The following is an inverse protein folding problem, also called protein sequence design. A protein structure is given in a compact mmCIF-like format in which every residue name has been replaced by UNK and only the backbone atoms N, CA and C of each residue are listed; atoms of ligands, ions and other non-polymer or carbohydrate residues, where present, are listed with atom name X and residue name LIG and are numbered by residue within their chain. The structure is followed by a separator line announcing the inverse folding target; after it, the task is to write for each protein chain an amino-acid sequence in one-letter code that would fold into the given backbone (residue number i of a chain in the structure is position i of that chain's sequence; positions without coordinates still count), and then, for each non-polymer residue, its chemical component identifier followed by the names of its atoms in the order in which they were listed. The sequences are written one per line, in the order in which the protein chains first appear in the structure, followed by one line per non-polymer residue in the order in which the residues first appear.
data_IF_444593071068
#
_entry.id   IF_444593071068
#
_cell.length_a   1.000
_cell.length_b   1.000
_cell.length_c   1.000
_cell.angle_alpha   90.00
_cell.angle_beta   90.00
_cell.angle_gamma   90.00
#
_symmetry.space_group_name_H-M   'P 1'
#
loop_
_entity.id
_entity.type
_entity.pdbx_description
1 polymer ?
#
# COMPACT_ATOMS: atom_id res chain seq x y z
N UNK A 1 -17.65 -15.68 6.83
CA UNK A 1 -17.56 -17.51 6.81
C UNK A 1 -17.24 -18.01 5.31
N UNK A 2 -17.28 -17.54 4.04
CA UNK A 2 -16.68 -18.22 2.87
C UNK A 2 -15.37 -18.57 2.94
N UNK A 3 -14.52 -17.64 3.50
CA UNK A 3 -13.62 -18.00 2.88
C UNK A 3 -12.63 -18.84 3.35
N UNK A 4 -13.07 -19.00 4.65
CA UNK A 4 -12.05 -20.18 5.56
C UNK A 4 -12.72 -21.24 4.86
N UNK A 5 -13.81 -21.90 4.52
CA UNK A 5 -14.15 -22.76 3.27
C UNK A 5 -13.37 -22.69 2.33
N UNK A 6 -12.89 -21.87 1.64
CA UNK A 6 -12.61 -21.92 0.20
C UNK A 6 -10.71 -22.51 0.33
N UNK A 7 -10.33 -21.79 1.87
CA UNK A 7 -8.38 -22.04 2.45
C UNK A 7 -8.57 -23.31 2.71
N UNK A 8 -9.46 -24.02 3.18
CA UNK A 8 -9.43 -25.18 3.74
C UNK A 8 -10.09 -26.48 2.31
N UNK A 9 -10.53 -25.98 1.35
CA UNK A 9 -11.05 -26.61 0.49
C UNK A 9 -9.47 -26.44 -0.15
N UNK A 10 -8.85 -25.88 -0.80
CA UNK A 10 -7.42 -25.63 -1.54
C UNK A 10 -5.95 -26.18 -0.88
N UNK A 11 -6.51 -26.33 0.31
CA UNK A 11 -5.31 -27.57 0.88
C UNK A 11 -5.58 -28.73 0.95
N UNK A 12 -6.67 -29.21 0.72
CA UNK A 12 -7.45 -30.76 0.85
C UNK A 12 -6.86 -31.15 -0.86
N UNK A 13 -6.70 -30.25 -2.05
CA UNK A 13 -6.45 -30.53 -3.15
C UNK A 13 -5.00 -30.54 -3.44
N UNK A 14 -4.13 -30.05 -2.63
CA UNK A 14 -2.86 -29.51 -3.07
C UNK A 14 -1.67 -30.40 -4.01
N UNK A 15 -2.19 -31.75 -4.19
CA UNK A 15 -1.60 -32.52 -5.18
C UNK A 15 -1.79 -32.20 -6.57
N UNK A 16 -3.19 -31.70 -6.80
CA UNK A 16 -3.54 -31.40 -8.56
C UNK A 16 -3.35 -30.28 -8.44
N UNK A 17 -2.03 -29.84 -9.29
CA UNK A 17 -1.95 -28.16 -9.42
C UNK A 17 -3.19 -28.10 -10.87
N UNK A 18 -3.70 -28.48 -11.63
CA UNK A 18 -4.54 -28.05 -12.35
C UNK A 18 -6.13 -27.42 -11.20
N UNK A 19 -6.06 -28.55 -10.31
CA UNK A 19 -7.58 -28.16 -9.68
C UNK A 19 -7.09 -26.89 -8.84
N UNK A 20 -6.13 -26.27 -8.36
CA UNK A 20 -5.33 -25.32 -7.51
C UNK A 20 -5.46 -24.25 -8.01
N UNK A 21 -5.02 -24.17 -9.26
CA UNK A 21 -4.84 -22.97 -10.67
C UNK A 21 -6.58 -22.66 -10.79
N UNK A 22 -7.89 -23.72 -11.18
CA UNK A 22 -9.42 -23.21 -11.34
C UNK A 22 -9.48 -22.50 -9.91
N UNK A 23 -9.25 -23.21 -8.94
CA UNK A 23 -9.84 -22.78 -7.39
C UNK A 23 -9.15 -21.42 -7.67
N UNK A 24 -7.76 -20.69 -7.57
CA UNK A 24 -7.28 -19.48 -7.57
C UNK A 24 -7.81 -18.40 -8.44
N UNK A 25 -8.55 -18.97 -9.87
CA UNK A 25 -8.98 -18.08 -10.96
C UNK A 25 -10.25 -17.91 -10.35
N UNK A 26 -11.73 -19.07 -9.84
CA UNK A 26 -12.38 -18.76 -8.83
C UNK A 26 -12.15 -17.36 -7.62
N UNK A 27 -11.51 -17.74 -6.90
CA UNK A 27 -11.48 -17.00 -5.64
C UNK A 27 -10.82 -15.72 -6.36
N UNK A 28 -10.41 -15.14 -7.58
CA UNK A 28 -9.91 -14.30 -7.73
C UNK A 28 -11.32 -13.34 -8.26
N UNK A 29 -11.86 -14.26 -9.10
CA UNK A 29 -12.91 -13.78 -9.94
C UNK A 29 -14.24 -13.35 -8.68
N UNK A 30 -14.23 -13.86 -7.50
CA UNK A 30 -15.11 -13.13 -6.52
C UNK A 30 -14.53 -12.37 -5.85
N UNK A 31 -13.01 -12.43 -5.53
CA UNK A 31 -12.75 -11.05 -5.10
C UNK A 31 -13.20 -9.95 -5.91
N UNK A 32 -12.99 -9.86 -7.63
CA UNK A 32 -12.52 -8.73 -8.10
C UNK A 32 -14.31 -8.40 -7.98
N UNK A 33 -15.33 -9.29 -8.34
CA UNK A 33 -16.80 -8.53 -8.27
C UNK A 33 -16.99 -7.99 -6.64
N UNK A 34 -16.65 -8.72 -6.09
CA UNK A 34 -16.44 -7.88 -4.37
C UNK A 34 -16.05 -6.77 -3.93
N UNK A 35 -14.77 -6.33 -4.69
CA UNK A 35 -13.95 -4.77 -4.65
C UNK A 35 -14.87 -3.96 -5.80
N UNK A 36 -15.58 -4.61 -6.93
CA UNK A 36 -16.11 -3.57 -7.96
C UNK A 36 -17.74 -4.03 -7.38
N UNK A 37 -18.45 -3.74 -6.70
CA UNK A 37 -20.06 -4.13 -6.39
C UNK A 37 -20.70 -3.06 -7.59
N UNK A 38 -20.39 -2.54 -8.13
CA UNK A 38 -21.61 -1.92 -9.03
C UNK A 38 -21.05 -2.30 -10.64
N UNK A 39 -21.79 -3.45 -11.22
CA UNK A 39 -21.74 -3.44 -12.66
C UNK A 39 -21.69 -2.32 -13.27
N UNK A 40 -21.26 -1.83 -14.53
CA UNK A 40 -21.40 -0.92 -15.24
C UNK A 40 -22.45 -0.07 -15.78
N UNK A 41 -23.27 0.71 -14.41
CA UNK A 41 -24.30 1.41 -15.04
C UNK A 41 -23.68 3.01 -15.62
N UNK A 42 -23.78 3.79 -16.43
CA UNK A 42 -23.34 4.20 -17.04
C UNK A 42 -23.42 6.02 -16.20
N UNK A 43 -22.44 6.51 -15.63
CA UNK A 43 -22.44 7.67 -15.74
C UNK A 43 -23.64 8.68 -15.64
N UNK A 44 -23.52 8.91 -14.83
CA UNK A 44 -24.80 10.34 -14.51
C UNK A 44 -23.43 11.41 -14.82
N UNK A 45 -23.56 12.23 -16.10
CA UNK A 45 -23.15 13.19 -16.75
C UNK A 45 -22.55 14.18 -15.77
N UNK A 46 -21.38 14.11 -14.78
CA UNK A 46 -20.85 15.72 -14.70
C UNK A 46 -21.19 16.71 -15.04
N UNK A 47 -21.27 17.65 -15.43
CA UNK A 47 -21.94 19.08 -16.38
C UNK A 47 -20.76 19.59 -16.87
N UNK A 48 -20.46 19.64 -17.44
CA UNK A 48 -19.16 20.39 -18.22
C UNK A 48 -19.20 21.62 -18.05
N UNK A 49 -17.56 21.71 -17.37
CA UNK A 49 -17.38 23.20 -16.73
C UNK A 49 -17.59 23.93 -18.60
N UNK A 50 -17.86 24.98 -17.96
CA UNK A 50 -18.33 26.35 -19.16
C UNK A 50 -17.35 26.07 -20.01
N UNK A 51 -17.53 26.40 -21.73
CA UNK A 51 -16.22 26.34 -22.68
C UNK A 51 -15.90 27.96 -22.31
N UNK A 52 -14.56 28.33 -22.21
CA UNK A 52 -13.72 29.14 -22.45
C UNK A 52 -12.16 29.28 -21.18
N UNK A 53 -12.08 27.86 -20.65
CA UNK A 53 -10.93 27.76 -19.74
C UNK A 53 -9.74 27.49 -20.69
N UNK A 54 -9.88 27.46 -22.00
CA UNK A 54 -8.59 26.92 -22.48
C UNK A 54 -7.85 27.92 -22.99
N UNK A 55 -7.81 29.65 -22.50
CA UNK A 55 -7.45 30.42 -23.03
C UNK A 55 -6.14 31.04 -22.18
N UNK A 56 -5.82 30.07 -20.57
CA UNK A 56 -4.37 30.89 -20.04
C UNK A 56 -3.65 29.69 -19.82
N UNK A 57 -2.48 29.60 -20.75
CA UNK A 57 -1.46 28.78 -20.05
C UNK A 57 -0.50 27.55 -20.59
N UNK A 58 -0.37 27.50 -21.87
CA UNK A 58 1.14 27.07 -22.62
C UNK A 58 1.30 25.45 -22.26
N UNK A 59 0.45 24.65 -23.10
CA UNK A 59 1.01 23.95 -22.89
C UNK A 59 1.76 23.51 -24.26
N UNK A 60 3.12 22.79 -24.26
CA UNK A 60 3.72 22.11 -25.51
C UNK A 60 3.14 21.74 -25.97
N UNK A 61 3.66 21.72 -27.08
CA UNK A 61 2.86 20.71 -28.11
C UNK A 61 2.85 19.02 -28.12
N UNK A 62 2.58 17.72 -28.02
CA UNK A 62 2.82 16.53 -27.94
C UNK A 62 2.84 16.09 -29.23
N UNK A 63 4.59 15.45 -29.25
CA UNK A 63 5.36 14.86 -30.40
C UNK A 63 4.03 14.06 -31.07
N UNK A 64 4.47 14.27 -32.22
CA UNK A 64 3.25 13.73 -33.68
C UNK A 64 4.15 12.33 -33.78
N UNK A 65 3.01 11.27 -33.06
CA UNK A 65 3.06 9.74 -33.60
C UNK A 65 2.96 9.65 -35.24
N UNK A 66 3.90 8.97 -36.05
CA UNK A 66 4.34 8.48 -37.17
C UNK A 66 2.87 7.96 -37.52
N UNK A 67 1.98 7.35 -38.34
CA UNK A 67 0.87 6.48 -38.73
C UNK A 67 1.40 5.48 -40.01
N UNK A 68 2.67 5.30 -39.46
CA UNK A 68 3.31 3.84 -40.26
C UNK A 68 3.81 2.59 -39.86
N UNK A 69 3.34 2.38 -38.31
CA UNK A 69 3.60 0.83 -37.89
C UNK A 69 2.22 0.33 -37.12
N UNK A 70 1.42 0.22 -37.30
CA UNK A 70 0.11 -0.61 -36.51
C UNK A 70 0.57 -2.11 -36.99
N UNK A 71 1.22 -2.69 -36.77
CA UNK A 71 1.11 -4.28 -36.88
C UNK A 71 -0.15 -4.40 -36.14
N UNK A 72 -0.76 -5.16 -37.02
CA UNK A 72 -1.86 -6.34 -36.72
C UNK A 72 -1.61 -7.36 -34.99
N UNK A 73 -1.91 -8.03 -33.74
CA UNK A 73 -1.57 -8.62 -33.11
C UNK A 73 -1.92 -9.94 -33.30
N UNK A 74 -0.47 -10.72 -34.45
CA UNK A 74 -0.58 -11.66 -35.12
C UNK A 74 -0.22 -12.97 -33.58
N UNK A 75 -1.24 -13.64 -33.75
CA UNK A 75 -1.12 -15.07 -32.97
C UNK A 75 0.19 -16.15 -32.79
N UNK A 76 0.73 -15.77 -32.19
CA UNK A 76 1.63 -16.87 -31.75
C UNK A 76 2.82 -16.67 -30.28
N UNK A 77 2.81 -16.75 -29.50
CA UNK A 77 3.26 -16.77 -28.06
C UNK A 77 4.14 -15.65 -27.52
N UNK A 78 4.14 -14.77 -26.74
CA UNK A 78 5.24 -14.48 -25.95
C UNK A 78 4.53 -13.02 -24.74
N UNK A 79 3.82 -13.76 -23.59
CA UNK A 79 3.29 -12.71 -22.88
C UNK A 79 4.01 -13.14 -20.69
N UNK A 80 5.17 -12.64 -20.95
CA UNK A 80 4.95 -12.96 -19.54
C UNK A 80 6.44 -11.63 -18.81
N UNK A 81 6.05 -10.31 -19.47
CA UNK A 81 6.72 -9.35 -18.99
C UNK A 81 6.62 -8.25 -18.68
N UNK A 82 5.21 -7.22 -19.26
CA UNK A 82 5.17 -5.95 -18.54
C UNK A 82 4.07 -6.06 -17.64
N UNK A 83 3.00 -6.97 -17.33
CA UNK A 83 2.32 -7.05 -16.48
C UNK A 83 2.96 -7.47 -14.67
N UNK A 84 3.63 -8.18 -15.06
CA UNK A 84 4.69 -8.36 -13.91
C UNK A 84 5.60 -7.05 -13.22
N UNK A 85 6.12 -6.59 -14.29
CA UNK A 85 6.59 -5.30 -13.38
C UNK A 85 5.40 -4.09 -13.32
N UNK A 86 4.60 -4.05 -13.52
CA UNK A 86 3.67 -3.57 -12.98
C UNK A 86 3.22 -3.51 -11.45
N UNK A 87 3.43 -5.10 -11.18
CA UNK A 87 2.93 -5.37 -9.99
C UNK A 87 3.36 -5.51 -8.99
N UNK A 88 5.39 -5.84 -9.44
CA UNK A 88 6.52 -6.07 -9.33
C UNK A 88 6.93 -4.28 -8.87
N UNK A 89 6.62 -3.22 -9.22
CA UNK A 89 6.92 -1.91 -8.97
C UNK A 89 5.96 -1.65 -8.19
N UNK A 90 4.62 -1.63 -7.71
CA UNK A 90 3.71 -1.30 -6.81
C UNK A 90 4.33 -2.41 -5.38
N UNK A 91 4.80 -3.71 -5.65
CA UNK A 91 4.92 -4.17 -4.44
C UNK A 91 6.74 -3.94 -3.97
N UNK A 92 7.24 -3.42 -4.98
CA UNK A 92 8.66 -2.90 -4.86
C UNK A 92 8.41 -1.17 -3.80
N UNK A 93 7.73 -0.96 -4.61
CA UNK A 93 7.69 0.57 -3.74
C UNK A 93 7.22 0.27 -2.38
N UNK A 94 6.16 -0.37 -2.39
CA UNK A 94 5.72 -0.60 -0.96
C UNK A 94 6.62 -1.40 0.42
N UNK A 95 7.85 -2.46 -0.67
CA UNK A 95 8.73 -2.85 0.71
C UNK A 95 9.57 -1.66 0.82
N UNK A 96 10.06 -0.43 -0.19
CA UNK A 96 10.79 0.27 0.48
C UNK A 96 10.57 1.74 0.98
N UNK A 97 8.74 1.72 0.75
CA UNK A 97 7.97 2.72 2.25
C UNK A 97 8.40 1.78 3.53
N UNK A 98 8.21 0.62 3.61
CA UNK A 98 8.17 -0.46 4.94
C UNK A 98 9.69 -0.22 5.37
N UNK A 99 10.89 -0.29 4.47
CA UNK A 99 12.37 -0.50 4.93
C UNK A 99 12.34 1.45 5.25
N UNK A 100 12.15 2.16 4.66
CA UNK A 100 12.20 3.98 5.07
C UNK A 100 11.35 4.12 7.03
N UNK A 101 10.53 3.04 6.98
CA UNK A 101 9.64 3.49 8.44
C UNK A 101 10.82 2.37 9.34
N UNK A 102 11.09 1.20 9.11
CA UNK A 102 11.94 0.45 9.96
C UNK A 102 13.21 1.03 10.49
N UNK A 103 13.95 1.96 9.19
CA UNK A 103 15.19 2.82 9.39
C UNK A 103 15.03 3.69 10.72
N UNK A 104 13.70 4.10 10.34
CA UNK A 104 13.37 5.60 11.11
C UNK A 104 13.57 5.08 12.62
N UNK A 105 12.56 3.52 12.90
CA UNK A 105 12.69 3.47 13.96
C UNK A 105 13.73 2.64 14.85
N UNK A 106 14.86 2.28 13.81
CA UNK A 106 15.89 1.88 14.33
C UNK A 106 17.24 3.40 14.66
N UNK A 107 16.80 4.27 13.91
CA UNK A 107 17.77 5.72 14.57
C UNK A 107 17.24 5.89 15.68
N UNK A 108 15.71 6.03 16.11
CA UNK A 108 15.26 6.48 17.21
C UNK A 108 15.57 5.83 18.22
N UNK A 109 15.60 4.15 18.07
CA UNK A 109 16.16 3.46 19.49
C UNK A 109 17.73 3.48 19.29
N UNK A 110 18.41 3.55 18.03
CA UNK A 110 20.14 3.91 18.83
C UNK A 110 20.25 5.11 18.91
N UNK A 111 19.28 6.20 19.43
CA UNK A 111 19.63 7.95 19.35
C UNK A 111 20.06 8.79 18.58
N UNK A 112 20.19 7.62 17.24
CA UNK A 112 20.68 8.85 16.09
C UNK A 112 19.76 9.91 15.36
N UNK A 113 19.12 10.56 16.68
CA UNK A 113 17.82 11.43 16.42
C UNK A 113 17.95 12.58 15.32
N UNK A 114 19.70 12.90 14.94
CA UNK A 114 19.44 13.67 13.46
C UNK A 114 19.38 13.13 12.40
N UNK A 115 19.39 11.73 12.21
CA UNK A 115 19.03 10.91 11.05
C UNK A 115 17.49 10.57 11.03
N UNK A 116 16.99 9.76 12.10
CA UNK A 116 15.68 9.89 12.13
C UNK A 116 14.45 11.38 11.98
N UNK A 117 15.35 12.51 12.24
CA UNK A 117 14.37 13.49 11.64
C UNK A 117 14.18 14.26 10.37
N UNK A 118 15.80 13.48 9.61
CA UNK A 118 16.20 14.07 8.17
C UNK A 118 15.14 12.94 7.62
N UNK A 119 14.86 11.65 8.31
CA UNK A 119 14.06 10.62 7.37
C UNK A 119 12.80 10.88 7.83
N UNK A 120 12.19 11.71 8.45
CA UNK A 120 10.68 12.32 9.23
C UNK A 120 10.05 12.07 7.78
N UNK A 121 10.11 13.38 6.75
CA UNK A 121 9.70 13.94 5.60
C UNK A 121 9.01 12.50 4.35
N UNK A 122 9.99 11.53 4.41
CA UNK A 122 9.89 10.37 3.90
C UNK A 122 8.75 9.57 4.44
N UNK A 123 8.84 8.91 5.87
CA UNK A 123 7.93 8.40 6.38
C UNK A 123 6.58 8.46 6.66
N UNK A 124 6.41 9.93 7.31
CA UNK A 124 5.69 10.39 6.39
C UNK A 124 4.40 10.32 5.05
N UNK A 125 5.49 10.54 3.86
CA UNK A 125 4.64 10.25 2.82
C UNK A 125 4.73 8.60 2.50
N UNK A 126 5.03 7.66 3.10
CA UNK A 126 5.45 6.08 3.71
C UNK A 126 3.89 5.63 4.13
N UNK A 127 3.65 6.73 5.40
CA UNK A 127 2.57 6.39 6.43
C UNK A 127 0.98 6.38 5.57
N UNK A 128 1.59 7.04 4.87
CA UNK A 128 -0.23 7.84 3.92
C UNK A 128 -0.67 5.88 3.89
N UNK A 129 0.30 4.99 3.51
CA UNK A 129 -0.27 3.61 3.03
C UNK A 129 -0.56 2.94 4.30
N UNK A 130 -1.82 2.22 4.15
CA UNK A 130 -2.05 1.17 5.41
C UNK A 130 -0.94 0.16 5.62
N UNK A 131 0.06 -0.39 5.03
CA UNK A 131 1.06 -1.34 5.42
C UNK A 131 2.00 -0.65 5.72
N UNK A 132 2.66 0.83 5.60
CA UNK A 132 3.22 1.17 6.74
C UNK A 132 3.21 1.73 8.24
N UNK A 133 1.55 2.16 8.34
CA UNK A 133 1.12 2.36 9.30
C UNK A 133 1.19 0.71 10.13
N UNK A 134 0.96 -0.18 9.55
CA UNK A 134 1.10 -1.66 10.29
C UNK A 134 2.51 -1.62 10.20
N UNK A 135 3.44 -1.60 10.02
CA UNK A 135 4.56 -1.45 10.01
C UNK A 135 5.28 -0.52 11.22
N UNK A 136 5.20 0.60 11.50
CA UNK A 136 5.61 1.53 12.39
C UNK A 136 4.63 0.94 13.85
N UNK A 137 2.85 0.38 13.84
CA UNK A 137 3.23 -0.28 15.09
C UNK A 137 3.50 -1.52 15.32
N UNK A 138 3.92 -2.29 14.26
CA UNK A 138 4.59 -3.80 14.57
C UNK A 138 6.14 -3.79 14.72
N UNK A 139 6.84 -2.81 14.48
CA UNK A 139 8.44 -2.75 15.02
C UNK A 139 8.34 -1.98 16.52
N UNK A 140 7.75 -0.67 16.50
CA UNK A 140 7.53 -0.20 17.72
C UNK A 140 7.12 -1.60 18.76
N UNK A 141 6.08 -2.57 18.43
CA UNK A 141 6.05 -3.77 19.75
C UNK A 141 7.45 -4.30 19.53
N UNK A 142 7.80 -5.09 18.68
CA UNK A 142 9.14 -5.33 18.81
C UNK A 142 10.38 -4.87 20.04
N UNK A 143 10.24 -3.75 19.61
CA UNK A 143 10.78 -2.96 20.39
C UNK A 143 10.69 -3.25 22.12
N UNK A 144 9.67 -3.27 22.29
CA UNK A 144 8.89 -3.04 23.61
C UNK A 144 9.14 -4.48 23.76
N UNK A 145 8.85 -5.76 23.00
CA UNK A 145 9.00 -7.36 23.81
C UNK A 145 10.74 -7.16 24.12
N UNK A 146 11.76 -6.90 23.45
CA UNK A 146 13.01 -6.51 23.29
C UNK A 146 13.22 -5.96 24.44
N UNK A 147 12.02 -5.47 25.39
CA UNK A 147 12.75 -4.75 26.68
C UNK A 147 13.80 -3.39 26.38
N UNK A 148 13.52 -2.71 24.77
CA UNK A 148 14.19 -1.84 24.76
C UNK A 148 13.85 -0.61 24.40
N UNK A 149 12.85 -0.43 25.36
CA UNK A 149 11.57 0.56 25.48
C UNK A 149 12.16 2.12 26.28
N UNK A 150 13.38 1.67 27.20
CA UNK A 150 13.76 2.94 27.83
C UNK A 150 14.34 3.75 26.79
N UNK A 151 13.13 4.96 26.43
CA UNK A 151 13.81 6.56 26.09
C UNK A 151 13.55 7.49 26.54
N UNK A 152 14.81 8.22 26.00
CA UNK A 152 15.21 9.33 26.61
C UNK A 152 14.06 10.42 26.07
N UNK A 153 13.72 11.60 26.91
CA UNK A 153 12.84 12.63 26.77
C UNK A 153 12.58 12.86 24.79
N UNK A 154 13.77 13.09 24.43
CA UNK A 154 14.01 13.68 22.91
C UNK A 154 13.40 12.29 21.99
N UNK A 155 13.48 10.78 22.40
CA UNK A 155 13.47 10.11 21.69
C UNK A 155 11.76 9.40 21.76
N UNK A 156 11.36 9.89 23.28
CA UNK A 156 10.00 9.13 23.08
C UNK A 156 9.07 10.35 22.56
N UNK A 157 9.06 11.96 22.65
CA UNK A 157 8.72 12.94 22.04
C UNK A 157 8.64 12.42 19.98
N UNK A 158 9.68 11.84 20.13
CA UNK A 158 9.14 11.45 18.54
C UNK A 158 8.60 10.19 18.00
N UNK A 159 8.50 9.71 19.02
CA UNK A 159 7.58 8.33 18.91
C UNK A 159 6.43 8.44 18.72
N UNK A 160 5.69 9.38 19.99
CA UNK A 160 4.53 9.80 20.46
C UNK A 160 4.48 10.64 19.10
N UNK A 161 4.84 11.49 18.24
CA UNK A 161 4.48 12.50 17.28
C UNK A 161 4.32 11.45 15.60
N UNK A 162 5.30 10.48 16.07
CA UNK A 162 5.08 9.49 14.77
C UNK A 162 3.54 8.39 14.89
N UNK A 163 3.13 8.13 16.09
CA UNK A 163 1.86 7.39 16.22
C UNK A 163 0.90 8.52 16.23
N UNK A 164 1.14 9.42 16.68
CA UNK A 164 0.09 10.88 16.29
C UNK A 164 -0.48 10.94 15.11
N UNK A 165 1.21 10.93 14.10
CA UNK A 165 0.73 11.06 12.79
C UNK A 165 -0.11 9.82 12.25
N UNK A 166 0.39 8.92 12.34
CA UNK A 166 -0.07 7.14 12.46
C UNK A 166 -1.76 7.26 12.21
N UNK A 167 -2.26 7.58 13.45
CA UNK A 167 -3.76 7.86 13.76
C UNK A 167 -4.27 8.85 12.78
N UNK A 168 -3.44 10.27 12.22
CA UNK A 168 -4.46 11.70 11.85
C UNK A 168 -4.30 10.67 10.19
N UNK A 169 -3.20 10.28 9.80
CA UNK A 169 -3.57 9.00 8.12
C UNK A 169 -4.52 8.14 8.23
N UNK A 170 -4.94 7.41 9.33
CA UNK A 170 -6.01 6.60 9.59
C UNK A 170 -7.38 7.28 8.62
N UNK A 171 -7.80 6.35 7.18
CA UNK A 171 -9.23 6.26 6.67
C UNK A 171 -9.96 5.47 8.19
N UNK A 172 -11.11 5.88 8.17
CA UNK A 172 -12.35 5.21 9.43
C UNK A 172 -12.17 3.89 9.16
N UNK A 173 -11.79 3.20 8.11
CA UNK A 173 -12.16 1.67 8.08
C UNK A 173 -11.22 1.49 8.79
N UNK A 174 -9.89 1.80 8.79
CA UNK A 174 -8.36 1.19 9.55
C UNK A 174 -7.83 2.06 10.96
N UNK A 175 -8.68 3.28 11.15
CA UNK A 175 -8.94 4.24 12.52
C UNK A 175 -8.83 3.09 13.50
N UNK A 176 -9.53 2.04 14.17
CA UNK A 176 -9.95 1.26 14.82
C UNK A 176 -9.04 0.25 15.01
N UNK A 177 -8.21 -0.34 14.03
CA UNK A 177 -7.63 -1.26 13.79
C UNK A 177 -6.27 -0.97 14.53
N UNK A 178 -5.56 0.18 13.74
CA UNK A 178 -4.63 0.97 14.09
C UNK A 178 -4.17 1.25 15.46
N UNK A 179 -5.50 2.20 16.09
CA UNK A 179 -5.63 2.25 17.08
C UNK A 179 -6.02 1.37 18.53
N UNK A 180 -6.31 0.06 18.04
CA UNK A 180 -6.20 -0.48 18.89
C UNK A 180 -4.86 -1.42 19.09
N UNK A 181 -3.69 -1.49 18.04
CA UNK A 181 -2.77 -1.94 17.77
C UNK A 181 -1.58 -1.17 19.01
N UNK A 182 -1.90 0.63 18.73
CA UNK A 182 -0.99 1.17 19.49
C UNK A 182 -1.39 1.14 21.08
N UNK A 183 -2.75 1.11 21.74
CA UNK A 183 -2.87 1.13 22.81
C UNK A 183 -2.19 0.23 23.93
N UNK A 184 -1.39 -0.87 23.67
CA UNK A 184 -0.56 -1.56 24.23
C UNK A 184 0.54 -1.03 24.30
N UNK A 185 1.08 -0.08 23.43
CA UNK A 185 2.37 0.89 23.57
C UNK A 185 2.58 2.13 23.97
N UNK A 186 1.41 2.79 24.42
CA UNK A 186 0.80 4.06 24.74
C UNK A 186 1.43 3.29 26.83
N UNK A 187 1.21 2.93 27.14
CA UNK A 187 1.63 2.06 28.57
C UNK A 187 2.88 1.33 28.48
N UNK A 188 3.69 1.13 27.41
CA UNK A 188 4.75 0.54 27.58
C UNK A 188 5.58 1.46 27.38
N UNK A 189 5.70 2.79 26.96
CA UNK A 189 6.90 3.49 26.46
C UNK A 189 6.55 4.88 27.67
#
# INVERSE_FOLDING_TARGET
QLVAYEVKRMKAEEGNKQKILRHIKELAEKLYKNENPYPAVAMHKVQKPTEGCHLRLHQRPFPHLDEGTVHPPSERGLFPAAILERNGNALANSARRLEVVRNCISYVFENKMLEAKKLFPAVLRAMKGRAARHCLTQELHLHVQQNRAVLDHQQFDFVIRMMNCCLQDCTAMDEHGIAAALLPLVTAF
#
